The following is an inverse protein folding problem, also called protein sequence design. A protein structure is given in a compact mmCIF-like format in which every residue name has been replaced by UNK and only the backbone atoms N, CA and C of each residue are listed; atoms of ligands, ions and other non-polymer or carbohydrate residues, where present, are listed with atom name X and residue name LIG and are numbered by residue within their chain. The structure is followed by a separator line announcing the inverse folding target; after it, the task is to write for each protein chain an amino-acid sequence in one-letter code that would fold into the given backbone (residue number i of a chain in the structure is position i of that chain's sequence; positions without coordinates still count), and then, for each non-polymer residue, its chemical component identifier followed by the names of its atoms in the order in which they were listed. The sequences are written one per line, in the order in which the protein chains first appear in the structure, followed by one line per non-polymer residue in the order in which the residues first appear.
data_IF_827075501412
#
_entry.id   IF_827075501412
#
_cell.length_a   1.000
_cell.length_b   1.000
_cell.length_c   1.000
_cell.angle_alpha   90.00
_cell.angle_beta   90.00
_cell.angle_gamma   90.00
#
_symmetry.space_group_name_H-M   'P 1'
#
loop_
_entity.id
_entity.type
_entity.pdbx_description
1 polymer ?
#
# COMPACT_ATOMS: atom_id res chain seq x y z
N UNK A 1 4.84 -11.13 -2.73
CA UNK A 1 4.91 -9.67 -2.96
C UNK A 1 3.98 -9.43 -3.74
N UNK A 2 3.50 -8.47 -3.81
CA UNK A 2 2.53 -7.63 -5.04
C UNK A 2 2.45 -6.42 -5.20
N UNK A 3 2.78 -5.80 -5.96
CA UNK A 3 2.46 -4.55 -6.26
C UNK A 3 1.45 -3.93 -6.62
N UNK A 4 1.60 -2.97 -5.01
CA UNK A 4 -0.11 -1.98 -5.37
C UNK A 4 -0.03 -0.73 -5.66
N UNK A 5 -1.12 -0.43 -6.82
CA UNK A 5 -1.27 1.34 -6.91
C UNK A 5 -2.08 2.15 -6.24
N UNK A 6 -2.30 3.16 -5.11
CA UNK A 6 -2.82 3.88 -4.58
C UNK A 6 -3.83 4.45 -5.49
N UNK A 7 -4.98 4.10 -6.34
CA UNK A 7 -5.35 5.32 -7.01
C UNK A 7 -6.13 6.01 -5.79
N UNK A 8 -6.26 7.00 -5.60
CA UNK A 8 -6.38 8.51 -5.04
C UNK A 8 -7.78 8.69 -6.03
N UNK A 9 -8.69 8.37 -5.80
CA UNK A 9 -9.86 9.17 -5.63
C UNK A 9 -10.33 9.69 -4.15
N UNK A 10 -9.94 11.00 -4.81
CA UNK A 10 -10.18 12.85 -4.13
C UNK A 10 -11.67 12.51 -4.04
N UNK A 11 -12.15 11.67 -2.95
CA UNK A 11 -13.66 12.11 -2.86
C UNK A 11 -13.70 12.73 -1.48
N UNK A 12 -13.45 14.70 -2.01
CA UNK A 12 -13.71 15.20 -0.34
C UNK A 12 -15.11 15.33 -0.36
N UNK A 13 -15.22 14.34 0.93
CA UNK A 13 -16.82 14.20 1.71
C UNK A 13 -16.50 15.51 2.79
N UNK A 14 -16.84 16.52 3.35
CA UNK A 14 -16.64 17.65 4.26
C UNK A 14 -16.89 16.89 5.71
N UNK A 15 -15.54 16.18 6.06
CA UNK A 15 -15.80 16.03 7.30
C UNK A 15 -14.78 16.58 8.26
N UNK A 16 -15.46 17.69 9.14
CA UNK A 16 -14.20 18.34 10.34
C UNK A 16 -14.09 17.67 10.98
N UNK A 17 -12.53 16.82 11.18
CA UNK A 17 -11.51 16.13 12.11
C UNK A 17 -10.50 16.21 11.27
N UNK A 18 -9.47 15.95 12.31
CA UNK A 18 -8.15 15.90 11.57
C UNK A 18 -7.42 14.91 10.77
N UNK A 19 -8.42 13.93 10.03
CA UNK A 19 -7.73 12.75 9.52
C UNK A 19 -8.22 13.03 7.65
N UNK A 20 -7.29 13.37 7.13
CA UNK A 20 -7.48 12.73 5.71
C UNK A 20 -7.88 11.53 5.30
N UNK A 21 -8.92 11.17 5.19
CA UNK A 21 -9.35 9.82 5.01
C UNK A 21 -8.98 9.28 3.52
N UNK A 22 -7.83 8.88 3.46
CA UNK A 22 -7.43 8.22 2.64
C UNK A 22 -8.17 7.06 2.73
N UNK A 23 -9.24 6.41 1.55
CA UNK A 23 -9.75 4.96 1.52
C UNK A 23 -8.29 4.93 0.61
N UNK A 24 -7.96 3.88 0.86
CA UNK A 24 -6.82 2.93 0.62
C UNK A 24 -7.26 1.44 0.55
N UNK A 25 -8.11 1.30 -0.97
CA UNK A 25 -8.17 0.13 -1.05
C UNK A 25 -7.23 -0.76 -1.52
N UNK A 26 -6.35 -1.75 -0.49
CA UNK A 26 -5.25 -2.06 -0.76
C UNK A 26 -5.56 -3.72 -1.34
N UNK A 27 -5.92 -3.01 -2.94
CA UNK A 27 -5.87 -4.07 -3.68
C UNK A 27 -5.54 -5.31 -3.95
N UNK A 28 -4.89 -6.17 -3.45
CA UNK A 28 -4.42 -7.07 -3.83
C UNK A 28 -4.67 -7.65 -5.08
N UNK A 29 -4.52 -7.40 -6.29
CA UNK A 29 -5.20 -7.20 -7.68
C UNK A 29 -5.41 -8.77 -7.72
N UNK A 30 -6.83 -9.08 -8.17
CA UNK A 30 -7.24 -8.25 -9.64
C UNK A 30 -8.73 -8.03 -9.17
N UNK A 31 -9.24 -6.52 -9.31
CA UNK A 31 -10.24 -6.43 -9.40
C UNK A 31 -10.47 -4.81 -9.34
N UNK A 32 -9.79 -4.15 -10.92
CA UNK A 32 -10.33 -2.19 -10.68
C UNK A 32 -11.80 -2.39 -10.25
N UNK A 33 -12.42 -1.61 -9.17
CA UNK A 33 -13.49 -1.35 -8.61
C UNK A 33 -14.74 -0.72 -9.55
N UNK A 34 -14.49 -0.36 -10.60
CA UNK A 34 -15.28 -0.08 -11.78
C UNK A 34 -15.73 -1.30 -12.85
N UNK A 35 -14.62 -2.52 -12.77
CA UNK A 35 -14.80 -3.53 -13.73
C UNK A 35 -15.79 -4.73 -13.40
N UNK A 36 -16.79 -4.81 -13.17
CA UNK A 36 -17.75 -6.56 -12.86
C UNK A 36 -16.77 -7.50 -13.63
N UNK A 37 -15.95 -7.48 -15.13
CA UNK A 37 -15.41 -8.57 -15.27
C UNK A 37 -14.26 -8.94 -14.71
N UNK A 38 -13.35 -8.20 -13.70
CA UNK A 38 -11.94 -8.61 -13.27
C UNK A 38 -12.61 -9.83 -12.47
N UNK A 39 -13.28 -10.34 -11.37
CA UNK A 39 -13.78 -11.03 -10.21
C UNK A 39 -14.27 -11.60 -11.15
N UNK A 40 -15.22 -11.97 -12.17
CA UNK A 40 -14.75 -13.37 -12.89
C UNK A 40 -13.92 -14.10 -13.45
N UNK A 41 -12.96 -13.06 -13.99
CA UNK A 41 -11.36 -14.05 -14.14
C UNK A 41 -10.40 -14.92 -13.50
N UNK A 42 -10.80 -13.99 -12.22
CA UNK A 42 -9.85 -15.04 -11.07
C UNK A 42 -10.80 -15.86 -10.33
N UNK A 43 -11.76 -15.62 -10.61
CA UNK A 43 -12.81 -17.24 -10.20
C UNK A 43 -13.03 -18.33 -11.25
N UNK A 44 -12.73 -17.85 -11.99
CA UNK A 44 -12.57 -19.22 -13.41
C UNK A 44 -11.11 -19.42 -13.48
N UNK A 45 -10.43 -19.27 -12.76
CA UNK A 45 -9.17 -19.65 -12.55
C UNK A 45 -8.60 -20.25 -11.44
N UNK A 46 -9.74 -20.47 -10.71
CA UNK A 46 -10.18 -21.07 -9.46
C UNK A 46 -8.62 -20.87 -8.20
N UNK A 47 -8.66 -19.47 -8.47
CA UNK A 47 -7.69 -18.74 -7.49
C UNK A 47 -8.46 -18.19 -6.57
N UNK A 48 -7.79 -18.34 -4.97
CA UNK A 48 -8.71 -17.21 -4.22
C UNK A 48 -8.25 -15.76 -3.72
N UNK A 49 -9.28 -15.11 -3.56
CA UNK A 49 -9.05 -13.91 -3.59
C UNK A 49 -9.26 -13.37 -2.32
N UNK A 50 -8.15 -12.38 -1.78
CA UNK A 50 -8.35 -11.99 -0.06
C UNK A 50 -8.51 -10.43 -0.85
N UNK A 51 -9.27 -9.78 0.31
CA UNK A 51 -9.54 -8.51 0.20
C UNK A 51 -9.40 -8.00 1.51
N UNK A 52 -8.59 -6.86 1.87
CA UNK A 52 -8.47 -5.76 2.16
C UNK A 52 -8.71 -4.76 2.67
N UNK A 53 -9.77 -4.47 3.24
CA UNK A 53 -10.50 -2.82 3.66
C UNK A 53 -9.79 -2.42 4.91
N UNK A 54 -9.44 -0.62 4.82
CA UNK A 54 -8.57 0.32 5.43
C UNK A 54 -9.32 0.32 6.86
N UNK A 55 -10.92 0.58 6.44
CA UNK A 55 -11.97 1.58 7.15
C UNK A 55 -13.17 0.75 6.96
N UNK A 56 -14.04 0.01 7.80
CA UNK A 56 -15.53 0.10 7.81
C UNK A 56 -15.87 -2.27 7.70
N UNK A 57 -14.28 -2.24 7.69
CA UNK A 57 -14.10 -4.03 8.08
C UNK A 57 -14.46 -4.93 9.00
N UNK A 58 -14.88 -3.92 10.16
CA UNK A 58 -15.02 -4.32 11.57
C UNK A 58 -16.07 -5.13 11.63
N UNK A 59 -16.86 -5.61 10.76
CA UNK A 59 -17.94 -6.66 11.15
C UNK A 59 -19.61 -6.25 11.11
N UNK A 60 -19.93 -5.52 11.05
CA UNK A 60 -21.22 -5.31 10.65
C UNK A 60 -21.68 -6.32 9.68
N UNK A 61 -21.73 -7.69 10.07
CA UNK A 61 -22.51 -9.04 9.18
C UNK A 61 -22.76 -9.58 8.13
N UNK A 62 -22.18 -9.11 7.09
CA UNK A 62 -22.75 -8.94 5.96
C UNK A 62 -22.15 -9.43 4.83
N UNK A 63 -20.58 -9.42 5.06
CA UNK A 63 -19.25 -9.61 4.29
C UNK A 63 -18.11 -10.06 4.86
N UNK A 64 -18.31 -11.62 4.88
CA UNK A 64 -17.33 -12.41 6.47
C UNK A 64 -15.65 -12.36 4.92
N UNK A 65 -15.97 -12.13 3.77
CA UNK A 65 -14.68 -12.44 2.89
C UNK A 65 -13.74 -11.38 2.83
N UNK A 66 -14.26 -10.04 3.21
CA UNK A 66 -13.13 -9.12 3.74
C UNK A 66 -12.78 -8.51 5.06
N UNK A 67 -11.13 -8.97 4.74
CA UNK A 67 -10.55 -8.80 6.13
C UNK A 67 -10.27 -6.93 6.90
N UNK A 68 -10.60 -6.46 7.46
CA UNK A 68 -9.81 -5.38 8.07
C UNK A 68 -8.17 -5.45 7.93
N UNK A 69 -7.81 -4.34 7.12
CA UNK A 69 -6.45 -4.15 7.04
C UNK A 69 -5.41 -4.22 8.03
N UNK A 70 -6.15 -3.19 8.60
CA UNK A 70 -4.90 -2.72 9.64
C UNK A 70 -5.07 -3.77 11.21
N UNK A 71 -5.95 -4.75 10.98
CA UNK A 71 -5.48 -6.03 11.83
C UNK A 71 -4.90 -7.16 11.59
N UNK A 72 -4.46 -7.09 9.93
CA UNK A 72 -3.82 -8.19 9.26
C UNK A 72 -2.62 -7.61 7.97
N UNK A 73 -2.41 -6.25 8.62
CA UNK A 73 -1.14 -6.10 7.50
C UNK A 73 -0.75 -4.61 8.86
N UNK A 74 0.58 -4.20 8.49
CA UNK A 74 0.98 -2.78 9.00
C UNK A 74 1.58 -2.21 7.45
N UNK A 75 1.74 -0.77 7.69
CA UNK A 75 2.15 -0.19 6.85
C UNK A 75 3.09 0.16 7.26
N UNK A 76 4.07 0.82 6.42
CA UNK A 76 5.12 2.34 6.57
C UNK A 76 4.40 3.39 7.03
N UNK A 77 5.04 4.50 7.46
CA UNK A 77 4.40 6.16 7.32
C UNK A 77 3.91 6.21 5.85
N UNK A 78 2.95 6.89 5.56
CA UNK A 78 2.40 6.99 4.08
C UNK A 78 2.59 8.68 4.31
N UNK A 79 2.45 9.38 3.01
CA UNK A 79 2.68 10.75 2.77
C UNK A 79 3.98 11.25 3.22
N UNK A 80 5.10 10.07 2.87
CA UNK A 80 6.70 10.57 2.80
C UNK A 80 7.35 11.72 1.81
N UNK A 81 7.64 12.36 2.44
CA UNK A 81 8.19 13.66 1.39
C UNK A 81 10.03 13.91 1.34
N UNK A 82 10.39 12.71 2.09
CA UNK A 82 12.20 12.55 2.16
C UNK A 82 12.21 10.95 1.20
N UNK A 83 12.51 11.38 0.44
CA UNK A 83 13.56 10.05 -0.27
C UNK A 83 14.33 8.58 0.07
N UNK A 84 14.90 8.98 1.77
CA UNK A 84 15.06 8.14 2.70
C UNK A 84 14.17 7.14 2.86
N UNK A 85 12.65 7.11 2.47
CA UNK A 85 11.54 6.36 3.66
C UNK A 85 11.81 5.48 4.41
N UNK A 86 12.17 6.09 5.43
CA UNK A 86 12.96 5.82 6.90
C UNK A 86 11.75 4.81 7.35
N UNK A 87 11.67 3.57 7.51
CA UNK A 87 10.77 2.28 8.16
C UNK A 87 10.54 2.48 9.09
N UNK A 88 9.54 2.66 9.70
CA UNK A 88 9.03 2.25 10.72
C UNK A 88 7.55 1.40 10.74
N UNK A 89 7.52 0.94 11.97
CA UNK A 89 6.16 0.74 11.84
C UNK A 89 4.32 1.63 12.27
N UNK A 90 4.22 1.62 11.26
CA UNK A 90 2.27 2.33 11.28
C UNK A 90 1.31 2.03 10.86
N UNK A 91 0.19 2.23 10.83
CA UNK A 91 -0.91 2.04 10.61
C UNK A 91 -0.82 0.69 11.00
N UNK A 92 -1.49 0.22 11.92
CA UNK A 92 -1.24 -1.30 12.69
C UNK A 92 -2.30 -1.43 13.84
N UNK A 93 -3.13 -1.95 14.25
CA UNK A 93 -4.33 -2.56 15.13
C UNK A 93 -4.22 -3.88 15.64
N UNK A 94 -5.09 -3.77 16.63
CA UNK A 94 -4.88 -4.74 17.47
C UNK A 94 -5.88 -5.92 17.01
N UNK A 95 -6.13 -7.60 17.15
CA UNK A 95 -5.58 -7.79 17.95
C UNK A 95 -3.84 -8.94 17.57
N UNK A 96 -3.60 -8.82 16.85
CA UNK A 96 -2.06 -9.50 16.17
C UNK A 96 -1.00 -8.81 16.83
N UNK A 97 -0.01 -9.89 17.24
CA UNK A 97 1.10 -8.80 17.18
C UNK A 97 1.84 -8.65 15.88
N UNK A 98 2.49 -7.48 16.50
CA UNK A 98 3.45 -6.71 14.78
C UNK A 98 4.39 -8.27 13.98
N UNK A 99 4.84 -9.20 14.80
CA UNK A 99 5.36 -10.22 13.99
C UNK A 99 4.42 -11.27 13.54
N UNK A 100 3.52 -11.12 13.67
CA UNK A 100 2.11 -12.08 12.84
C UNK A 100 1.06 -11.37 11.93
N UNK A 101 1.55 -9.81 11.92
CA UNK A 101 0.85 -9.41 10.29
C UNK A 101 1.75 -9.30 9.39
N UNK A 102 1.05 -9.52 8.06
CA UNK A 102 1.87 -9.33 6.83
C UNK A 102 2.48 -7.74 7.20
N UNK A 103 2.69 -7.21 5.81
CA UNK A 103 3.74 -6.05 5.70
C UNK A 103 3.55 -5.43 4.67
N UNK A 104 3.61 -4.39 4.52
CA UNK A 104 3.09 -3.36 3.14
C UNK A 104 4.25 -2.25 3.80
N UNK A 105 5.37 -2.20 2.33
CA UNK A 105 6.00 -0.81 2.29
C UNK A 105 4.80 0.14 1.40
N UNK A 106 4.95 1.12 2.31
CA UNK A 106 4.59 2.99 1.90
C UNK A 106 5.50 3.35 0.67
N UNK A 107 5.67 2.89 -0.32
CA UNK A 107 6.77 3.35 -1.06
C UNK A 107 6.36 4.45 -1.96
N UNK A 108 5.75 5.68 -1.57
CA UNK A 108 4.95 6.66 -2.55
C UNK A 108 5.76 7.73 -1.64
N UNK A 109 6.41 8.48 -2.56
CA UNK A 109 7.22 9.63 -2.74
C UNK A 109 6.35 10.68 -2.72
N UNK A 110 6.10 12.16 -2.31
CA UNK A 110 5.38 12.87 -2.10
C UNK A 110 6.17 14.33 -2.35
N UNK A 111 5.55 15.33 -2.45
CA UNK A 111 6.32 16.91 -2.89
C UNK A 111 5.11 17.56 -1.57
N UNK A 112 5.68 18.45 -0.95
CA UNK A 112 5.47 19.82 -0.77
C UNK A 112 5.22 20.59 -0.80
N UNK A 113 4.57 20.59 -1.82
CA UNK A 113 4.52 22.16 -2.90
C UNK A 113 3.73 23.60 -2.08
N UNK A 114 2.85 23.42 -1.01
CA UNK A 114 2.94 24.71 -0.08
C UNK A 114 3.43 24.49 1.69
N UNK A 115 4.15 25.10 1.85
CA UNK A 115 5.20 24.60 2.68
C UNK A 115 4.64 25.68 4.49
N UNK A 116 3.21 25.51 3.99
CA UNK A 116 2.66 25.48 5.32
C UNK A 116 1.25 23.94 5.67
N UNK A 117 2.02 23.40 6.74
CA UNK A 117 1.57 22.09 6.71
C UNK A 117 1.33 20.91 6.34
N UNK A 118 0.59 20.24 5.90
CA UNK A 118 0.30 18.88 5.41
C UNK A 118 -1.02 19.11 4.12
N UNK A 119 -0.89 20.01 4.02
CA UNK A 119 -2.12 20.23 3.15
C UNK A 119 -1.35 21.01 1.60
N UNK A 120 -0.03 20.59 1.41
CA UNK A 120 0.42 20.67 0.23
C UNK A 120 0.88 19.38 -0.29
N UNK A 121 0.76 18.43 0.20
CA UNK A 121 1.05 17.07 0.20
C UNK A 121 0.71 16.71 -1.25
N UNK A 122 1.46 16.57 -2.02
CA UNK A 122 1.17 15.98 -3.72
C UNK A 122 1.97 14.85 -3.88
N UNK A 123 1.29 14.02 -4.57
CA UNK A 123 2.23 12.75 -5.40
C UNK A 123 3.49 13.30 -6.44
N UNK A 124 4.72 12.71 -6.35
CA UNK A 124 6.19 13.33 -6.89
C UNK A 124 6.03 12.83 -8.43
N UNK A 125 5.27 12.95 -9.43
CA UNK A 125 5.89 12.16 -10.69
C UNK A 125 7.43 12.94 -11.21
N UNK A 126 8.22 14.02 -11.21
CA UNK A 126 9.01 14.00 -11.33
C UNK A 126 10.45 13.02 -11.01
N UNK A 127 10.18 12.74 -10.00
CA UNK A 127 11.55 11.56 -9.09
C UNK A 127 10.77 10.20 -9.28
N UNK A 128 9.74 10.07 -9.82
CA UNK A 128 8.97 8.44 -9.72
C UNK A 128 10.09 7.81 -10.66
N UNK A 129 10.76 7.69 -11.65
CA UNK A 129 11.37 7.05 -12.32
C UNK A 129 12.87 6.60 -11.44
N UNK A 130 13.56 7.50 -10.76
CA UNK A 130 14.54 6.89 -9.78
C UNK A 130 14.13 6.35 -8.40
N UNK A 131 12.70 7.14 -7.69
CA UNK A 131 12.14 6.21 -6.76
C UNK A 131 11.87 5.16 -7.10
N UNK A 132 11.26 4.79 -8.07
CA UNK A 132 10.41 3.28 -8.41
C UNK A 132 11.26 2.69 -9.21
N UNK A 133 12.59 2.98 -9.02
CA UNK A 133 14.27 2.50 -9.63
C UNK A 133 14.23 1.03 -8.91
N UNK A 134 14.87 0.11 -9.55
CA UNK A 134 15.02 -1.32 -8.82
C UNK A 134 16.15 -1.58 -7.86
N UNK A 135 17.21 -0.78 -7.60
CA UNK A 135 18.09 -0.70 -6.35
C UNK A 135 17.19 0.06 -5.58
N UNK A 136 16.58 1.26 -5.81
CA UNK A 136 16.64 1.79 -4.69
C UNK A 136 15.12 1.32 -4.11
N UNK A 137 13.95 0.56 -4.77
CA UNK A 137 12.93 -0.53 -3.89
C UNK A 137 13.80 -1.65 -3.13
N UNK A 138 14.61 -2.12 -3.77
CA UNK A 138 15.58 -2.96 -2.64
C UNK A 138 16.61 -2.34 -1.95
N UNK A 139 17.16 -1.35 -1.80
CA UNK A 139 17.52 -0.87 -1.01
C UNK A 139 17.04 -0.40 0.61
N UNK A 140 15.54 -0.38 -0.06
CA UNK A 140 14.44 0.42 1.04
C UNK A 140 14.01 -0.98 1.89
N UNK A 141 13.32 -1.92 0.67
CA UNK A 141 13.02 -3.45 1.41
C UNK A 141 13.80 -4.24 2.26
N UNK A 142 14.90 -4.20 1.81
CA UNK A 142 16.26 -4.81 2.62
C UNK A 142 15.99 -4.33 3.73
N UNK A 143 15.86 -2.99 3.89
CA UNK A 143 16.33 -1.56 5.28
C UNK A 143 15.07 -1.77 6.39
N UNK A 144 14.05 -2.45 5.72
CA UNK A 144 12.90 -3.04 6.29
C UNK A 144 12.70 -3.77 6.99
N UNK A 145 13.16 -4.84 6.48
CA UNK A 145 13.27 -6.13 6.20
C UNK A 145 13.33 -6.91 8.18
N UNK A 146 14.18 -6.58 9.04
CA UNK A 146 13.84 -6.55 10.48
C UNK A 146 12.54 -6.25 11.08
N UNK A 147 11.92 -5.28 10.89
CA UNK A 147 10.71 -4.64 11.20
C UNK A 147 9.28 -5.78 10.73
N UNK A 148 9.75 -6.42 9.42
CA UNK A 148 8.92 -7.91 9.00
C UNK A 148 9.86 -9.26 9.66
N UNK A 149 10.63 -9.08 10.35
CA UNK A 149 10.86 -10.58 11.37
C UNK A 149 11.81 -11.23 10.12
N UNK A 150 12.43 -10.95 9.30
CA UNK A 150 13.27 -10.87 8.14
C UNK A 150 12.88 -11.38 7.07
N UNK A 151 11.75 -11.40 6.89
CA UNK A 151 10.93 -11.43 5.54
C UNK A 151 10.82 -10.13 4.68
N UNK A 152 10.70 -10.32 3.26
CA UNK A 152 10.38 -9.73 2.01
C UNK A 152 8.83 -9.12 2.47
N UNK A 153 8.47 -7.80 2.43
CA UNK A 153 7.03 -7.31 2.22
C UNK A 153 6.08 -8.27 1.14
N UNK A 154 5.24 -8.09 1.87
CA UNK A 154 3.86 -8.86 1.02
C UNK A 154 3.34 -7.73 -0.13
N UNK A 155 3.32 -6.36 0.55
CA UNK A 155 3.00 -5.41 -0.65
C UNK A 155 3.95 -4.60 -0.23
N UNK A 156 3.98 -4.00 -1.90
CA UNK A 156 4.67 -2.86 -2.18
C UNK A 156 3.26 -1.77 -2.55
N UNK A 157 3.57 -0.48 -2.45
CA UNK A 157 2.49 0.48 -2.86
C UNK A 157 3.67 1.33 -3.36
N UNK A 158 3.26 2.09 -4.66
CA UNK A 158 3.57 2.71 -5.78
C UNK A 158 2.94 3.83 -6.27
N UNK A 159 2.98 5.12 -6.41
CA UNK A 159 2.33 6.40 -6.57
C UNK A 159 2.29 6.14 -8.21
N UNK A 160 3.51 5.20 -9.16
CA UNK A 160 3.18 5.33 -10.44
C UNK A 160 3.83 3.83 -10.87
N UNK A 161 2.88 2.58 -10.80
CA UNK A 161 3.66 1.37 -10.96
C UNK A 161 3.95 1.52 -13.13
N UNK A 162 3.71 1.76 -13.43
CA UNK A 162 4.12 2.13 -14.82
C UNK A 162 5.48 2.95 -14.85
N UNK A 163 5.78 3.40 -14.04
CA UNK A 163 6.92 4.62 -14.09
C UNK A 163 8.46 3.53 -13.45
N UNK A 164 9.81 3.55 -13.86
CA UNK A 164 10.46 2.69 -13.02
C UNK A 164 10.60 1.07 -13.37
N UNK A 165 11.15 0.57 -12.67
CA UNK A 165 11.14 -0.63 -12.62
C UNK A 165 10.71 -2.21 -11.47
N UNK A 166 9.68 -1.02 -10.87
CA UNK A 166 8.64 -1.73 -9.72
C UNK A 166 8.27 -3.27 -10.31
N UNK A 167 7.73 -3.50 -11.41
CA UNK A 167 7.77 -5.35 -11.65
C UNK A 167 9.27 -5.91 -11.68
N UNK A 168 9.97 -5.74 -11.89
CA UNK A 168 11.09 -6.20 -11.79
C UNK A 168 11.57 -6.11 -10.30
N UNK A 169 11.39 -5.52 -9.56
CA UNK A 169 12.11 -5.19 -8.14
C UNK A 169 10.46 -6.08 -7.35
N UNK A 170 9.79 -6.86 -7.46
CA UNK A 170 8.97 -7.52 -7.22
C UNK A 170 9.13 -8.92 -7.57
N UNK A 171 9.74 -9.45 -8.45
CA UNK A 171 10.10 -10.34 -9.33
C UNK A 171 10.93 -10.62 -8.58
N UNK A 172 12.51 -9.80 -8.49
CA UNK A 172 13.12 -10.20 -7.49
C UNK A 172 12.92 -10.87 -5.99
N UNK A 173 12.04 -9.80 -5.65
CA UNK A 173 12.02 -10.17 -3.94
C UNK A 173 10.56 -11.36 -3.63
N UNK A 174 10.36 -12.32 -4.96
CA UNK A 174 9.59 -13.07 -5.17
C UNK A 174 10.95 -14.09 -5.42
N UNK A 175 12.33 -13.74 -5.54
CA UNK A 175 12.60 -14.90 -5.87
C UNK A 175 12.82 -15.39 -7.23
N UNK A 176 11.95 -14.43 -8.52
CA UNK A 176 12.21 -15.15 -9.44
C UNK A 176 13.47 -14.49 -10.72
#
# INVERSE_FOLDING_TARGET
MLLLHQQLEEMEDNVTDGQQRLASIATAIIARSKERLVHSRVINSGKQVVVFLDVGADGADTVPFILPEFQMIWETPFSVTDTSFLCSINCINKPLDTADHMYMINYLLNKNIIPIGDSGIMSDPADALMTNGLDSILANTNGCALLGVNHAPSFILLNFVNIGEGFAAADQLNGL
#
